data_IF_105441403140
#
_entry.id   IF_105441403140
#
_cell.length_a   1.000
_cell.length_b   1.000
_cell.length_c   1.000
_cell.angle_alpha   90.00
_cell.angle_beta   90.00
_cell.angle_gamma   90.00
#
_symmetry.space_group_name_H-M   'P 1'
#
loop_
_entity.id
_entity.type
_entity.pdbx_description
1 polymer ?
#
# COMPACT_ATOMS: atom_id res chain seq x y z
N UNK A 1 1.15 -4.57 -21.70
CA UNK A 1 2.08 -4.77 -20.45
C UNK A 1 1.37 -4.33 -19.24
N UNK A 2 1.35 -5.21 -18.43
CA UNK A 2 1.15 -4.76 -16.73
C UNK A 2 2.07 -3.72 -16.44
N UNK A 3 1.99 -2.93 -15.98
CA UNK A 3 2.26 -1.43 -15.11
C UNK A 3 2.58 -1.80 -13.64
N UNK A 4 3.65 -2.41 -13.19
CA UNK A 4 3.90 -2.73 -12.21
C UNK A 4 3.94 -1.45 -11.34
N UNK A 5 3.61 -0.13 -11.48
CA UNK A 5 3.43 0.99 -10.81
C UNK A 5 2.33 1.22 -10.06
N UNK A 6 0.90 -0.12 -10.41
CA UNK A 6 -0.17 -0.11 -10.21
C UNK A 6 -0.97 -0.39 -9.24
N UNK A 7 0.40 -1.63 -8.53
CA UNK A 7 0.67 -2.14 -7.72
C UNK A 7 1.57 -2.00 -6.79
N UNK A 8 0.81 -2.19 -5.29
CA UNK A 8 1.80 -1.88 -4.48
C UNK A 8 1.79 -3.28 -3.48
N UNK A 9 2.63 -3.78 -3.39
CA UNK A 9 2.90 -5.00 -2.76
C UNK A 9 3.72 -4.99 -1.42
N UNK A 10 3.80 -5.65 -0.54
CA UNK A 10 4.25 -6.03 1.04
C UNK A 10 5.57 -6.26 0.71
N UNK A 11 6.83 -5.76 1.00
CA UNK A 11 8.35 -6.36 1.40
C UNK A 11 8.61 -7.00 2.72
N UNK A 12 7.23 -7.17 4.04
CA UNK A 12 7.37 -7.26 4.97
C UNK A 12 6.07 -7.88 5.74
N UNK A 13 6.64 -8.68 6.68
CA UNK A 13 5.39 -9.37 7.27
C UNK A 13 5.01 -8.60 8.42
N UNK A 14 3.87 -8.49 8.82
CA UNK A 14 3.62 -8.10 9.94
C UNK A 14 2.03 -7.72 9.74
N UNK A 15 1.40 -6.57 10.50
CA UNK A 15 0.34 -5.89 10.73
C UNK A 15 -0.13 -4.12 9.81
N UNK A 16 -1.02 -4.47 8.88
CA UNK A 16 -1.51 -3.22 8.12
C UNK A 16 -2.12 -2.54 8.35
N UNK A 17 -1.60 -1.09 8.22
CA UNK A 17 -2.42 -0.06 8.71
C UNK A 17 -2.51 0.69 7.47
N UNK A 18 -3.81 0.95 6.73
CA UNK A 18 -4.16 1.37 5.16
C UNK A 18 -4.41 3.13 6.01
N UNK A 19 -4.03 4.04 5.30
CA UNK A 19 -3.39 5.34 5.67
C UNK A 19 -4.45 5.96 4.16
N UNK A 20 -4.74 5.24 3.43
CA UNK A 20 -6.35 5.92 2.81
C UNK A 20 -7.13 4.96 2.52
N UNK A 21 -8.20 5.39 2.02
CA UNK A 21 -9.18 4.54 1.71
C UNK A 21 -9.72 4.40 -0.08
N UNK A 22 -10.40 3.04 -0.06
CA UNK A 22 -10.81 2.91 -1.32
C UNK A 22 -11.78 4.19 -1.98
N UNK A 23 -11.35 4.80 -3.14
CA UNK A 23 -11.63 5.96 -4.36
C UNK A 23 -11.20 7.13 -3.26
N UNK A 24 -10.07 7.02 -2.42
CA UNK A 24 -8.99 8.24 -2.36
C UNK A 24 -8.37 8.40 -3.53
N UNK A 25 -8.35 9.73 -3.80
CA UNK A 25 -6.98 10.18 -4.36
C UNK A 25 -6.05 9.99 -4.29
N UNK A 26 -4.74 9.85 -4.83
CA UNK A 26 -3.58 9.59 -4.41
C UNK A 26 -2.55 10.17 -4.87
N UNK A 27 -1.12 10.57 -4.75
CA UNK A 27 -0.50 11.56 -5.58
C UNK A 27 0.90 10.64 -5.64
N UNK A 28 1.81 10.14 -6.08
CA UNK A 28 2.83 9.29 -6.52
C UNK A 28 3.63 10.11 -5.29
N UNK A 29 4.26 9.17 -4.53
CA UNK A 29 5.72 9.35 -3.13
C UNK A 29 4.31 9.55 -2.05
N UNK A 30 2.81 9.12 -2.02
CA UNK A 30 2.26 9.71 -1.11
C UNK A 30 2.03 8.41 -0.20
N UNK A 31 2.56 8.27 1.37
CA UNK A 31 2.17 7.33 1.82
C UNK A 31 0.72 6.91 2.07
N UNK A 32 0.59 5.32 1.52
CA UNK A 32 -0.95 5.26 1.28
C UNK A 32 -0.97 3.72 2.25
N UNK A 33 0.05 3.34 2.74
CA UNK A 33 0.03 2.13 4.14
C UNK A 33 1.26 1.95 4.85
N UNK A 34 1.32 1.46 6.03
CA UNK A 34 2.32 1.35 6.63
C UNK A 34 1.97 -0.22 7.02
N UNK A 35 3.15 -0.87 7.20
CA UNK A 35 3.28 -2.61 7.91
C UNK A 35 3.99 -1.91 8.85
N UNK A 36 3.31 -3.05 10.53
CA UNK A 36 3.79 -2.75 11.25
C UNK A 36 4.51 -4.14 11.82
N UNK A 37 5.75 -4.24 11.96
CA UNK A 37 6.30 -5.61 12.57
C UNK A 37 5.67 -6.07 13.68
N UNK A 38 5.74 -7.61 13.50
CA UNK A 38 5.08 -8.71 14.83
C UNK A 38 6.49 -8.61 15.41
N UNK A 39 7.55 -9.26 14.80
CA UNK A 39 9.10 -9.54 15.46
C UNK A 39 9.87 -8.31 15.78
N UNK A 40 9.80 -7.16 15.82
CA UNK A 40 10.80 -6.03 16.11
C UNK A 40 9.82 -5.23 16.94
N UNK A 41 9.61 -5.54 18.12
CA UNK A 41 9.31 -4.61 19.27
C UNK A 41 9.91 -3.38 19.22
N UNK A 42 9.83 -2.11 18.92
CA UNK A 42 9.90 -0.27 19.53
C UNK A 42 10.36 -0.18 17.40
N UNK A 43 10.47 -1.00 16.70
CA UNK A 43 10.90 -0.82 15.08
C UNK A 43 9.86 0.18 14.53
N UNK A 44 10.33 1.18 13.96
CA UNK A 44 9.36 1.74 13.11
C UNK A 44 8.23 1.14 12.14
N UNK A 45 7.34 1.47 11.63
CA UNK A 45 6.72 0.56 10.83
C UNK A 45 7.10 1.14 9.47
N UNK A 46 6.98 0.13 8.71
CA UNK A 46 7.31 0.24 7.27
C UNK A 46 6.32 1.21 6.50
N UNK A 47 6.58 2.39 5.75
CA UNK A 47 6.16 3.44 5.12
C UNK A 47 6.09 2.72 3.50
N UNK A 48 4.69 2.31 3.03
CA UNK A 48 4.44 2.06 1.12
C UNK A 48 4.18 3.17 0.65
N UNK A 49 4.73 3.60 -0.18
CA UNK A 49 3.86 4.73 -1.21
C UNK A 49 3.69 4.69 -2.27
N UNK A 50 2.41 5.58 -2.57
CA UNK A 50 2.55 5.34 -4.02
C UNK A 50 2.96 5.76 -4.99
N UNK A 51 3.24 4.74 -6.38
CA UNK A 51 4.00 4.81 -7.23
C UNK A 51 4.07 5.42 -8.37
N UNK A 52 2.70 5.69 -8.59
CA UNK A 52 1.95 6.84 -9.67
C UNK A 52 0.58 7.44 -8.46
N UNK A 53 0.14 8.54 -9.31
CA UNK A 53 -0.88 8.95 -8.86
C UNK A 53 -2.52 8.51 -9.51
N UNK A 54 -3.18 8.56 -8.72
CA UNK A 54 -4.28 8.20 -9.80
C UNK A 54 -5.32 7.96 -8.40
N UNK A 55 -6.66 7.28 -8.38
CA UNK A 55 -7.36 6.44 -7.64
C UNK A 55 -7.13 5.35 -6.86
N UNK A 56 -7.37 4.96 -5.30
CA UNK A 56 -7.01 3.49 -4.76
C UNK A 56 -8.43 2.63 -5.40
N UNK A 57 -8.10 1.91 -5.67
CA UNK A 57 -9.33 1.28 -6.48
C UNK A 57 -9.08 -0.28 -6.27
N UNK A 58 -8.53 -1.11 -5.31
CA UNK A 58 -8.55 -1.71 -4.56
C UNK A 58 -7.35 -2.12 -3.15
N UNK A 59 -7.70 -2.44 -1.69
CA UNK A 59 -6.86 -2.32 -1.53
C UNK A 59 -7.00 -4.17 -0.42
N UNK A 60 -5.39 -4.08 0.58
CA UNK A 60 -5.68 -5.16 0.83
C UNK A 60 -6.71 -4.85 2.57
N UNK A 61 -7.71 -6.17 3.31
CA UNK A 61 -8.05 -5.91 4.00
C UNK A 61 -7.02 -5.31 5.36
N UNK A 62 -7.42 -4.10 6.07
CA UNK A 62 -6.10 -4.36 7.22
C UNK A 62 -6.31 -5.63 8.15
N UNK A 63 -5.30 -6.11 8.44
CA UNK A 63 -4.92 -7.06 9.40
C UNK A 63 -3.09 -7.82 9.49
N UNK A 64 -3.51 -8.92 9.38
CA UNK A 64 -2.04 -9.81 8.76
C UNK A 64 -1.80 -9.30 7.68
N UNK A 65 -0.27 -9.44 7.17
CA UNK A 65 -0.02 -9.41 5.93
C UNK A 65 1.19 -10.11 5.71
N UNK A 66 1.85 -10.68 4.16
CA UNK A 66 2.76 -11.47 3.85
C UNK A 66 3.56 -10.46 3.42
N UNK A 67 4.93 -11.24 2.82
CA UNK A 67 5.98 -10.36 2.04
C UNK A 67 5.32 -11.12 0.83
N UNK A 68 5.02 -9.79 -0.48
CA UNK A 68 4.46 -10.62 -1.53
C UNK A 68 2.92 -9.96 -1.63
N UNK A 69 2.45 -10.01 -0.70
CA UNK A 69 1.05 -9.30 -0.31
C UNK A 69 0.50 -8.06 -1.42
N UNK A 70 -0.20 -8.39 -2.28
CA UNK A 70 -0.89 -6.50 -3.05
C UNK A 70 -1.28 -6.07 -1.89
N UNK A 71 -0.85 -4.84 -1.13
CA UNK A 71 -1.44 -4.13 -0.31
C UNK A 71 -2.61 -2.94 -0.75
N UNK A 72 -2.16 -2.51 -2.33
CA UNK A 72 -3.20 -1.95 -3.20
C UNK A 72 -2.92 -1.87 -4.17
N UNK A 73 -3.79 -1.00 -4.95
CA UNK A 73 -4.03 -1.20 -6.31
C UNK A 73 -4.68 0.47 -6.86
N UNK A 74 -3.61 1.12 -7.72
CA UNK A 74 -4.04 1.98 -7.68
C UNK A 74 -4.18 2.42 -9.16
N UNK A 75 -5.49 2.94 -9.54
CA UNK A 75 -6.05 3.29 -10.87
C UNK A 75 -5.62 4.25 -11.70
N UNK A 76 -5.10 4.72 -12.99
CA UNK A 76 -5.06 5.73 -13.41
C UNK A 76 -6.20 6.24 -13.85
N UNK A 77 -6.20 7.61 -13.49
CA UNK A 77 -7.79 8.43 -13.83
C UNK A 77 -7.31 9.20 -15.13
N UNK A 78 -8.01 8.94 -16.34
CA UNK A 78 -8.22 9.43 -17.45
C UNK A 78 -9.16 10.43 -17.34
N UNK A 79 -9.09 11.05 -17.91
CA UNK A 79 -10.13 12.05 -17.66
C UNK A 79 -10.17 13.11 -18.94
#
# INVERSE_FOLDING_TARGET
>A
MPDGDCFVASEDDGLLEMCRDLGDRVEKGEVIARVHSLRRTGAPASEYRARRSGLLAARHFPGLVQCGDTLAVIAEVVG
#
